data_IF_328992716745
#
_entry.id   IF_328992716745
#
_cell.length_a   1.000
_cell.length_b   1.000
_cell.length_c   1.000
_cell.angle_alpha   90.00
_cell.angle_beta   90.00
_cell.angle_gamma   90.00
#
_symmetry.space_group_name_H-M   'P 1'
#
loop_
_entity.id
_entity.type
_entity.pdbx_description
1 polymer ?
#
# COMPACT_ATOMS: atom_id res chain seq x y z
N UNK A 1 0.00 16.51 14.10
CA UNK A 1 -0.44 15.21 15.03
C UNK A 1 -0.18 13.86 14.37
N UNK A 2 0.70 12.81 14.91
CA UNK A 2 0.63 11.79 14.22
C UNK A 2 0.33 10.76 14.73
N UNK A 3 -0.74 10.37 14.55
CA UNK A 3 -1.26 9.60 15.32
C UNK A 3 -1.18 7.41 14.80
N UNK A 4 -0.07 7.15 15.28
CA UNK A 4 0.35 5.59 14.80
C UNK A 4 -0.56 4.75 15.43
N UNK A 5 -1.62 4.79 15.13
CA UNK A 5 -2.83 3.40 15.22
C UNK A 5 -2.24 2.38 14.81
N UNK A 6 -1.94 1.01 15.00
CA UNK A 6 -1.48 -0.34 14.54
C UNK A 6 -2.78 -0.87 13.67
N UNK A 7 -2.57 -1.70 12.40
CA UNK A 7 -3.44 -2.11 11.75
C UNK A 7 -3.87 -3.60 12.63
N UNK A 8 -5.00 -4.43 12.76
CA UNK A 8 -5.66 -5.23 13.45
C UNK A 8 -4.80 -6.19 13.52
N UNK A 9 -4.68 -6.87 14.75
CA UNK A 9 -3.97 -7.87 15.73
C UNK A 9 -3.99 -8.99 14.87
N UNK A 10 -3.55 -9.84 14.92
CA UNK A 10 -3.56 -11.57 14.59
C UNK A 10 -4.30 -11.82 15.66
N UNK A 11 -4.17 -11.22 17.24
CA UNK A 11 -5.01 -12.25 18.06
C UNK A 11 -5.40 -11.28 18.89
N UNK A 12 -6.92 -12.31 19.41
CA UNK A 12 -7.28 -11.83 20.45
C UNK A 12 -6.84 -11.00 21.64
N UNK A 13 -6.90 -9.90 22.32
CA UNK A 13 -6.08 -9.87 23.35
C UNK A 13 -6.39 -10.02 24.61
N UNK A 14 -7.68 -10.47 24.40
CA UNK A 14 -8.13 -11.45 25.81
C UNK A 14 -7.84 -12.75 26.12
N UNK A 15 -7.82 -13.28 25.06
CA UNK A 15 -8.10 -14.91 24.99
C UNK A 15 -6.63 -15.30 24.32
N UNK A 16 -6.00 -14.35 23.52
CA UNK A 16 -4.71 -15.03 22.58
C UNK A 16 -4.79 -15.55 21.42
N UNK A 17 -6.64 -15.94 21.07
CA UNK A 17 -6.66 -16.70 20.00
C UNK A 17 -6.60 -15.83 19.07
N UNK A 18 -5.95 -16.54 17.88
CA UNK A 18 -5.94 -16.50 16.09
C UNK A 18 -6.96 -15.61 16.02
N UNK A 19 -7.21 -14.74 15.47
CA UNK A 19 -8.31 -14.44 14.72
C UNK A 19 -8.78 -15.39 13.45
N UNK A 20 -9.85 -15.55 12.92
CA UNK A 20 -10.43 -16.75 11.51
C UNK A 20 -10.36 -15.43 10.24
N UNK A 21 -10.06 -15.45 9.11
CA UNK A 21 -10.07 -14.55 8.04
C UNK A 21 -12.11 -14.42 8.09
N UNK A 22 -12.33 -13.13 8.18
CA UNK A 22 -14.06 -12.77 7.86
C UNK A 22 -14.72 -12.64 8.82
N UNK A 23 -14.17 -13.19 10.17
CA UNK A 23 -14.63 -13.10 11.56
C UNK A 23 -14.69 -11.58 12.12
N UNK A 24 -15.65 -11.52 12.87
CA UNK A 24 -16.04 -10.01 13.58
C UNK A 24 -15.36 -9.87 14.69
N UNK A 25 -14.68 -9.02 15.02
CA UNK A 25 -13.98 -8.56 16.28
C UNK A 25 -14.48 -6.90 17.04
N UNK A 26 -14.03 -6.20 18.21
CA UNK A 26 -14.19 -4.99 18.68
C UNK A 26 -12.81 -4.61 18.59
N UNK A 27 -12.39 -3.62 17.99
CA UNK A 27 -10.88 -2.67 18.21
C UNK A 27 -11.65 -1.61 19.25
N UNK A 28 -10.86 -1.27 20.38
CA UNK A 28 -11.01 -0.48 21.33
C UNK A 28 -8.91 0.53 21.27
N UNK A 29 -9.76 1.89 21.14
CA UNK A 29 -8.36 2.50 21.45
C UNK A 29 -8.53 3.19 22.83
N UNK A 30 -7.16 2.86 23.52
CA UNK A 30 -6.99 3.20 24.92
C UNK A 30 -5.90 3.68 24.96
N UNK A 31 -5.46 4.86 25.98
CA UNK A 31 -4.14 5.54 26.41
C UNK A 31 -3.71 4.83 27.34
N UNK A 32 -2.73 4.21 27.08
CA UNK A 32 -1.57 3.88 28.03
C UNK A 32 0.05 4.14 28.24
N UNK A 33 0.40 4.95 29.39
CA UNK A 33 1.61 5.24 29.12
C UNK A 33 2.14 6.57 28.68
N UNK A 34 0.60 7.03 28.40
CA UNK A 34 0.74 8.71 26.75
C UNK A 34 0.42 8.14 25.55
N UNK A 35 0.71 6.83 25.55
CA UNK A 35 0.62 6.48 24.19
C UNK A 35 -0.94 5.64 24.01
N UNK A 36 -1.16 6.25 22.61
CA UNK A 36 -2.17 5.64 21.86
C UNK A 36 -1.98 3.88 22.09
N UNK A 37 -3.08 2.92 22.44
CA UNK A 37 -3.04 1.32 21.96
C UNK A 37 -3.98 0.86 21.64
N UNK A 38 -3.65 0.51 20.31
CA UNK A 38 -5.02 -0.23 20.06
C UNK A 38 -5.56 -2.03 20.61
N UNK A 39 -6.38 -1.97 21.49
CA UNK A 39 -6.29 -3.74 21.61
C UNK A 39 -7.56 -4.37 21.00
N UNK A 40 -7.68 -5.70 20.28
CA UNK A 40 -8.67 -6.13 19.33
C UNK A 40 -9.36 -7.27 20.51
N UNK A 41 -10.29 -7.29 20.20
CA UNK A 41 -10.85 -8.13 21.24
C UNK A 41 -11.67 -9.33 20.45
N UNK A 42 -11.99 -10.66 20.35
CA UNK A 42 -12.98 -11.14 19.49
C UNK A 42 -14.55 -11.32 20.02
N UNK A 43 -15.48 -11.35 19.27
CA UNK A 43 -16.92 -11.46 19.79
C UNK A 43 -17.15 -11.52 20.78
N UNK A 44 -16.77 -12.94 20.93
CA UNK A 44 -17.06 -13.86 22.18
C UNK A 44 -16.18 -13.41 23.47
N UNK A 45 -15.37 -13.11 23.56
CA UNK A 45 -14.43 -12.05 24.58
C UNK A 45 -14.92 -10.52 24.80
N UNK A 46 -15.99 -10.31 23.76
CA UNK A 46 -16.49 -8.55 24.08
C UNK A 46 -17.17 -8.55 25.18
N UNK A 47 -16.81 -7.85 26.37
CA UNK A 47 -17.72 -7.55 27.23
C UNK A 47 -18.18 -5.69 27.16
N UNK A 48 -18.28 -4.81 26.35
CA UNK A 48 -18.28 -3.78 26.03
C UNK A 48 -16.36 -2.98 26.11
N UNK A 49 -16.64 -1.95 25.73
CA UNK A 49 -15.48 -0.87 26.18
C UNK A 49 -14.95 -0.34 27.27
N UNK A 50 -13.72 -1.19 27.53
CA UNK A 50 -12.96 -1.29 29.29
C UNK A 50 -13.36 0.44 29.71
N UNK A 51 -13.07 0.95 30.73
CA UNK A 51 -13.34 2.05 31.02
C UNK A 51 -11.51 2.93 31.06
N UNK A 52 -11.88 4.05 30.71
CA UNK A 52 -10.76 5.14 30.12
C UNK A 52 -10.56 4.97 28.26
N UNK A 53 -11.19 3.64 27.60
CA UNK A 53 -11.45 3.80 26.12
C UNK A 53 -11.85 5.44 25.36
N UNK A 54 -11.31 5.72 24.51
CA UNK A 54 -11.36 6.79 23.76
C UNK A 54 -12.50 6.27 22.91
N UNK A 55 -12.53 5.41 22.15
CA UNK A 55 -13.04 4.88 21.05
C UNK A 55 -13.42 3.35 21.04
N UNK A 56 -14.37 2.29 20.21
CA UNK A 56 -14.55 1.41 20.42
C UNK A 56 -15.00 1.24 18.96
N UNK A 57 -14.75 0.62 17.91
CA UNK A 57 -15.44 0.29 17.01
C UNK A 57 -15.51 -1.54 16.29
N UNK A 58 -16.39 -1.89 15.77
CA UNK A 58 -16.80 -3.33 15.46
C UNK A 58 -16.20 -3.22 13.74
N UNK A 59 -15.02 -3.82 13.48
CA UNK A 59 -14.55 -4.33 12.55
C UNK A 59 -14.48 -6.16 12.21
N UNK A 60 -14.62 -6.49 10.53
CA UNK A 60 -14.20 -7.78 10.41
C UNK A 60 -13.01 -7.80 9.60
N UNK A 61 -12.22 -9.56 10.00
CA UNK A 61 -11.06 -9.43 10.17
C UNK A 61 -11.12 -9.86 8.38
N UNK A 62 -9.51 -9.38 7.72
CA UNK A 62 -9.13 -9.41 6.45
C UNK A 62 -9.94 -10.87 5.95
N UNK A 63 -10.46 -11.12 4.94
CA UNK A 63 -10.68 -11.87 4.30
C UNK A 63 -8.69 -12.84 4.07
N UNK A 64 -8.45 -13.71 3.60
CA UNK A 64 -6.96 -14.31 3.27
C UNK A 64 -6.63 -14.38 2.18
N UNK A 65 -7.18 -13.39 1.33
CA UNK A 65 -6.87 -13.29 -0.15
C UNK A 65 -5.78 -12.67 0.06
N UNK A 66 -5.01 -12.17 0.87
CA UNK A 66 -3.64 -11.62 1.27
C UNK A 66 -2.50 -12.22 0.49
N UNK A 67 -2.83 -13.78 0.47
CA UNK A 67 -1.79 -14.27 0.23
C UNK A 67 -1.39 -15.02 -0.89
N UNK A 68 -1.96 -14.10 -1.81
CA UNK A 68 -1.93 -14.85 -3.52
C UNK A 68 -1.90 -13.62 -4.31
N UNK A 69 -1.56 -12.45 -4.23
CA UNK A 69 -1.06 -11.12 -4.76
C UNK A 69 0.19 -11.74 -4.43
N UNK A 70 0.57 -11.63 -6.01
CA UNK A 70 1.76 -12.23 -6.67
C UNK A 70 2.68 -11.30 -5.60
N UNK A 71 4.14 -11.60 -5.03
CA UNK A 71 4.91 -10.48 -4.52
C UNK A 71 5.68 -9.97 -5.78
N UNK A 72 5.16 -8.85 -5.92
CA UNK A 72 6.03 -7.94 -7.20
C UNK A 72 7.21 -7.81 -6.65
N UNK A 73 8.41 -8.47 -7.50
CA UNK A 73 9.44 -7.83 -7.03
C UNK A 73 9.94 -6.34 -6.93
N UNK A 74 10.66 -6.06 -6.64
CA UNK A 74 11.00 -5.05 -6.99
C UNK A 74 11.96 -4.16 -7.61
N UNK A 75 13.18 -5.36 -8.03
CA UNK A 75 14.06 -5.35 -8.89
C UNK A 75 13.31 -5.56 -10.12
N UNK A 76 12.64 -6.72 -10.60
CA UNK A 76 12.11 -7.01 -12.03
C UNK A 76 10.91 -5.29 -12.17
N UNK A 77 10.49 -4.81 -11.39
CA UNK A 77 9.49 -3.83 -11.43
C UNK A 77 10.30 -2.79 -12.13
N UNK A 78 11.40 -2.61 -11.30
CA UNK A 78 12.26 -1.06 -11.86
C UNK A 78 12.97 -1.79 -13.15
N UNK A 79 13.35 -2.55 -13.51
CA UNK A 79 14.23 -3.53 -14.75
C UNK A 79 12.78 -3.38 -15.69
N UNK A 80 11.62 -3.13 -15.51
CA UNK A 80 10.57 -3.12 -16.28
C UNK A 80 9.98 -1.24 -16.54
N UNK A 81 10.64 -0.88 -15.47
CA UNK A 81 10.63 0.95 -15.62
C UNK A 81 11.45 1.45 -16.69
N UNK A 82 12.61 0.78 -16.27
CA UNK A 82 14.00 1.09 -17.54
C UNK A 82 13.08 1.25 -18.50
N UNK A 83 12.60 0.09 -19.27
CA UNK A 83 12.81 -0.47 -20.54
C UNK A 83 11.19 0.54 -21.07
N UNK A 84 10.62 1.12 -20.18
CA UNK A 84 9.68 2.04 -20.62
C UNK A 84 9.96 2.98 -21.44
N UNK A 85 10.13 2.88 -22.68
CA UNK A 85 10.62 3.87 -24.01
C UNK A 85 11.14 5.61 -23.61
N UNK A 86 11.71 5.78 -24.01
CA UNK A 86 12.37 6.80 -24.21
C UNK A 86 11.64 8.37 -24.71
N UNK A 87 10.27 7.08 -25.99
CA UNK A 87 9.36 8.26 -26.48
C UNK A 87 7.97 7.19 -26.37
N UNK A 88 7.57 7.24 -25.31
CA UNK A 88 6.37 6.23 -24.94
C UNK A 88 5.08 6.81 -25.51
N UNK A 89 4.25 5.46 -25.80
CA UNK A 89 2.79 6.45 -26.14
C UNK A 89 1.82 6.68 -25.07
N UNK A 90 0.64 7.18 -24.94
CA UNK A 90 0.17 7.88 -23.68
C UNK A 90 -0.07 6.15 -22.85
N UNK A 91 -0.73 5.40 -23.39
CA UNK A 91 -0.75 3.96 -22.01
C UNK A 91 1.08 3.47 -21.76
N UNK A 92 1.79 3.48 -21.93
CA UNK A 92 3.02 3.64 -21.42
C UNK A 92 3.13 4.61 -20.91
N UNK A 93 3.03 5.75 -20.53
CA UNK A 93 3.33 6.63 -19.74
C UNK A 93 2.65 6.79 -18.43
N UNK A 94 0.99 6.43 -18.81
CA UNK A 94 0.35 5.84 -17.40
C UNK A 94 0.84 4.88 -16.67
N UNK A 95 1.25 3.92 -17.12
CA UNK A 95 2.08 2.49 -16.36
C UNK A 95 3.21 3.51 -15.87
N UNK A 96 4.13 3.71 -16.60
CA UNK A 96 5.94 4.02 -16.65
C UNK A 96 5.11 4.95 -14.99
N UNK A 97 4.39 6.09 -14.83
CA UNK A 97 3.86 6.87 -13.72
C UNK A 97 3.45 5.94 -12.80
N UNK A 98 2.20 4.95 -12.59
CA UNK A 98 2.01 3.96 -11.80
C UNK A 98 3.24 3.15 -11.03
N UNK A 99 4.03 2.73 -12.08
CA UNK A 99 5.53 1.98 -11.86
C UNK A 99 6.35 2.61 -11.25
N UNK A 100 6.26 4.23 -11.27
CA UNK A 100 7.19 5.10 -11.01
C UNK A 100 6.34 5.19 -8.83
N UNK A 101 5.11 5.36 -8.89
CA UNK A 101 4.13 5.53 -7.61
C UNK A 101 4.85 4.35 -6.54
N UNK A 102 4.50 3.00 -7.63
CA UNK A 102 4.79 1.46 -6.50
C UNK A 102 6.18 1.61 -6.15
N UNK A 103 7.49 2.28 -6.72
CA UNK A 103 8.58 1.48 -6.93
C UNK A 103 8.92 2.75 -5.73
N UNK A 104 8.57 3.63 -5.37
CA UNK A 104 8.22 5.18 -4.48
C UNK A 104 8.04 4.03 -3.22
N UNK A 105 6.86 3.99 -3.23
CA UNK A 105 6.22 2.91 -1.76
C UNK A 105 7.18 1.96 -1.29
N UNK A 106 7.91 1.25 -2.16
CA UNK A 106 8.85 0.22 -2.10
C UNK A 106 10.24 0.71 -1.89
N UNK A 107 10.73 2.13 -1.88
CA UNK A 107 12.11 2.68 -1.28
C UNK A 107 13.27 2.39 -2.51
N UNK A 108 12.43 1.55 -3.45
CA UNK A 108 13.47 1.28 -4.90
C UNK A 108 13.55 2.83 -5.72
N UNK A 109 12.54 3.56 -5.59
CA UNK A 109 13.29 5.11 -6.47
C UNK A 109 12.68 5.83 -4.65
N UNK A 110 13.65 7.01 -4.72
CA UNK A 110 13.46 8.16 -4.28
C UNK A 110 13.29 9.46 -5.03
N UNK A 111 12.08 10.12 -4.59
CA UNK A 111 11.81 11.69 -4.90
C UNK A 111 12.82 12.49 -4.84
N UNK A 112 13.72 12.96 -5.78
CA UNK A 112 13.95 14.28 -5.63
C UNK A 112 13.60 15.56 -5.09
N UNK A 113 12.56 15.83 -6.62
CA UNK A 113 11.83 16.94 -6.45
C UNK A 113 10.58 16.85 -7.92
N UNK A 114 9.81 17.69 -7.35
CA UNK A 114 8.86 17.60 -8.23
C UNK A 114 9.11 19.66 -9.49
N UNK A 115 8.87 18.87 -10.61
CA UNK A 115 9.42 20.10 -11.34
C UNK A 115 7.93 20.12 -12.35
N UNK A 116 7.55 21.68 -12.24
CA UNK A 116 6.53 22.09 -13.75
C UNK A 116 7.44 22.50 -14.79
N UNK A 117 6.73 21.97 -16.06
CA UNK A 117 7.14 22.78 -17.32
C UNK A 117 5.48 22.38 -18.05
N UNK A 118 5.32 23.46 -18.77
CA UNK A 118 4.11 23.97 -19.67
C UNK A 118 3.14 23.10 -19.26
N UNK A 119 2.53 23.85 -18.02
CA UNK A 119 1.55 23.41 -17.37
C UNK A 119 1.37 22.06 -16.70
N UNK A 120 2.12 21.45 -17.05
CA UNK A 120 2.62 19.58 -16.28
C UNK A 120 3.65 19.46 -15.43
N UNK A 121 3.07 18.71 -14.45
CA UNK A 121 3.87 18.51 -13.51
C UNK A 121 4.75 17.00 -13.98
N UNK A 122 6.10 16.96 -13.27
CA UNK A 122 6.84 15.87 -13.38
C UNK A 122 7.58 15.33 -12.45
N UNK A 123 7.81 14.04 -11.55
CA UNK A 123 8.42 13.86 -10.55
C UNK A 123 9.81 13.86 -10.52
N UNK A 124 10.79 14.56 -10.58
CA UNK A 124 12.64 13.88 -10.74
C UNK A 124 12.90 12.92 -9.42
N UNK A 125 13.33 11.45 -10.30
CA UNK A 125 13.29 10.46 -9.06
C UNK A 125 14.79 10.13 -9.22
N UNK A 126 15.43 9.14 -8.53
CA UNK A 126 16.34 8.30 -8.68
C UNK A 126 16.12 7.76 -8.22
N UNK A 127 17.26 6.08 -8.43
CA UNK A 127 17.18 5.11 -7.95
C UNK A 127 18.06 5.08 -6.37
N UNK A 128 17.11 4.55 -5.60
CA UNK A 128 17.98 4.01 -4.50
C UNK A 128 19.67 3.37 -4.60
N UNK A 129 20.00 2.83 -5.47
CA UNK A 129 21.74 2.74 -6.18
C UNK A 129 21.87 3.50 -6.71
N UNK A 130 21.44 4.63 -7.27
CA UNK A 130 21.91 5.37 -8.05
C UNK A 130 21.60 5.83 -9.73
N UNK A 131 20.76 4.46 -9.49
CA UNK A 131 20.07 5.11 -11.02
C UNK A 131 19.37 6.36 -11.46
N UNK A 132 19.55 7.06 -12.83
CA UNK A 132 18.59 8.19 -13.37
C UNK A 132 19.44 9.56 -13.28
N UNK A 133 19.30 10.40 -12.94
CA UNK A 133 17.85 10.96 -12.82
C UNK A 133 16.58 10.42 -13.84
N UNK A 134 15.76 10.28 -13.33
CA UNK A 134 14.54 9.96 -14.26
C UNK A 134 13.45 10.55 -14.05
N UNK A 135 13.06 11.28 -15.12
CA UNK A 135 11.63 11.96 -15.41
C UNK A 135 10.38 11.99 -15.48
N UNK A 136 9.67 12.01 -14.69
CA UNK A 136 8.25 10.89 -15.03
C UNK A 136 6.49 12.05 -15.03
N UNK A 137 5.82 12.21 -16.07
CA UNK A 137 4.56 13.38 -15.68
C UNK A 137 4.12 12.78 -14.96
N UNK A 138 3.69 13.82 -14.48
CA UNK A 138 2.09 13.13 -13.36
C UNK A 138 1.05 12.97 -14.21
N UNK A 139 0.39 11.98 -14.30
CA UNK A 139 -1.25 11.47 -14.93
C UNK A 139 -2.29 11.69 -13.89
N UNK A 140 -3.26 12.22 -14.68
CA UNK A 140 -4.68 12.12 -13.90
C UNK A 140 -5.08 10.64 -14.69
N UNK A 141 -5.44 9.54 -13.79
CA UNK A 141 -6.15 8.52 -14.30
C UNK A 141 -7.56 8.22 -13.53
N UNK A 142 -8.45 8.10 -14.77
CA UNK A 142 -9.93 7.39 -14.10
C UNK A 142 -9.54 6.01 -13.46
N UNK A 143 -10.57 5.01 -12.68
CA UNK A 143 -10.91 4.59 -12.44
C UNK A 143 -10.74 3.44 -12.85
N UNK A 144 -11.51 3.18 -14.05
CA UNK A 144 -11.00 2.46 -15.01
C UNK A 144 -9.53 2.15 -15.77
N UNK A 145 -8.86 3.07 -15.90
CA UNK A 145 -7.18 3.14 -16.51
C UNK A 145 -7.09 2.58 -15.14
N UNK A 146 -6.74 2.82 -13.67
CA UNK A 146 -6.41 2.41 -12.84
C UNK A 146 -6.32 0.95 -12.41
N UNK A 147 -8.00 0.72 -13.01
CA UNK A 147 -8.47 -1.19 -12.79
C UNK A 147 -7.59 -2.07 -13.72
N UNK A 148 -8.00 -1.24 -15.51
CA UNK A 148 -6.93 -2.07 -15.98
C UNK A 148 -5.41 -2.15 -15.78
N UNK A 149 -4.78 -0.82 -14.97
CA UNK A 149 -3.06 -0.57 -15.05
C UNK A 149 -3.00 -1.88 -13.78
N UNK A 150 -3.52 -2.35 -12.32
CA UNK A 150 -3.84 -3.43 -11.86
C UNK A 150 -3.85 -4.58 -12.12
N UNK A 151 -4.80 -4.81 -13.60
CA UNK A 151 -4.90 -6.43 -14.16
C UNK A 151 -3.46 -6.38 -14.87
N UNK A 152 -2.78 -5.94 -15.62
CA UNK A 152 -2.08 -5.68 -16.08
C UNK A 152 -0.46 -6.09 -15.77
N UNK A 153 -0.41 -5.40 -14.29
CA UNK A 153 0.57 -5.42 -13.07
C UNK A 153 0.89 -6.73 -12.43
N UNK A 154 -0.19 -7.37 -12.08
CA UNK A 154 -0.86 -8.65 -11.66
C UNK A 154 -0.91 -9.50 -12.35
N UNK A 155 -1.21 -9.24 -14.00
CA UNK A 155 -1.07 -10.24 -14.84
C UNK A 155 0.97 -10.61 -15.67
N UNK A 156 1.30 -9.71 -15.58
CA UNK A 156 3.10 -10.03 -16.11
C UNK A 156 3.67 -10.75 -15.26
N UNK A 157 3.02 -10.06 -13.95
CA UNK A 157 4.78 -11.36 -12.85
C UNK A 157 3.86 -13.19 -13.21
N UNK A 158 2.39 -13.16 -13.88
CA UNK A 158 2.19 -14.40 -13.55
C UNK A 158 3.10 -15.33 -15.04
N UNK A 159 3.59 -14.26 -15.75
CA UNK A 159 4.02 -14.61 -17.65
C UNK A 159 5.81 -14.70 -16.83
N UNK A 160 6.00 -14.27 -15.98
CA UNK A 160 7.84 -14.22 -15.56
C UNK A 160 8.06 -15.35 -14.56
N UNK A 161 6.92 -15.63 -13.53
CA UNK A 161 7.40 -16.57 -13.22
C UNK A 161 6.80 -18.09 -13.25
N UNK A 162 6.72 -18.15 -14.64
CA UNK A 162 6.47 -19.54 -15.25
C UNK A 162 7.67 -19.68 -16.39
#
# INVERSE_FOLDING_TARGET
>A
MDFNIRPLARHCAESGRAFQPGEYCWSVLIEQDGKLVRRDVSAECWNGPPDGAIGHWKCQVPLSTESNRPKLDSESLFEYFQQLDESPNPVQQQYRYVLSLLLLRKKRLILEEIVEHDDQQFMRLIGSTGEGPFEVAEQELSEEQIQRLQEQLFSNDRKQAA
#
